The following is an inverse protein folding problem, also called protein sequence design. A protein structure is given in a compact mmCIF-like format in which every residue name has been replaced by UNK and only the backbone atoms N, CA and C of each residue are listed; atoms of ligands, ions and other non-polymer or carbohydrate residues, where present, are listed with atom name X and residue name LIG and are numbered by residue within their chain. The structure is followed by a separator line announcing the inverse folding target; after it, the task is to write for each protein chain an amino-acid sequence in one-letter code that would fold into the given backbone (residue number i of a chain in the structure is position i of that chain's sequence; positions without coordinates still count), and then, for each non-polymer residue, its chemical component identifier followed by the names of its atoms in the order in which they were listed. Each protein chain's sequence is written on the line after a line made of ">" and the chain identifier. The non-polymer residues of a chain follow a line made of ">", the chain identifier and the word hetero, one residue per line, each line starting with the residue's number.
data_IF_083906204161
#
_entry.id   IF_083906204161
#
_cell.length_a   1.000
_cell.length_b   1.000
_cell.length_c   1.000
_cell.angle_alpha   90.00
_cell.angle_beta   90.00
_cell.angle_gamma   90.00
#
_symmetry.space_group_name_H-M   'P 1'
#
loop_
_entity.id
_entity.type
_entity.pdbx_description
1 polymer ?
#
# COMPACT_ATOMS: atom_id res chain seq x y z
N UNK A 1 -5.99 10.64 8.14
CA UNK A 1 -5.82 9.36 7.64
C UNK A 1 -6.89 8.99 6.96
N UNK A 2 -5.89 8.48 6.03
CA UNK A 2 -6.91 7.36 4.64
C UNK A 2 -7.45 6.06 5.69
N UNK A 3 -8.91 6.07 5.35
CA UNK A 3 -9.83 4.54 5.71
C UNK A 3 -8.80 3.54 5.96
N UNK A 4 -8.18 3.37 4.92
CA UNK A 4 -7.27 1.78 4.67
C UNK A 4 -6.34 2.19 5.33
N UNK A 5 -5.92 3.12 6.01
CA UNK A 5 -4.57 2.82 6.52
C UNK A 5 -4.90 2.87 7.99
N UNK A 6 -6.08 3.30 8.43
CA UNK A 6 -6.89 3.28 9.82
C UNK A 6 -7.23 1.78 10.37
N UNK A 7 -7.49 0.98 9.04
CA UNK A 7 -7.58 -0.97 9.00
C UNK A 7 -6.24 -1.23 9.34
N UNK A 8 -5.52 -0.99 8.87
CA UNK A 8 -3.80 -1.69 9.15
C UNK A 8 -3.84 -1.49 10.45
N UNK A 9 -3.85 -0.40 10.64
CA UNK A 9 -3.66 -0.15 12.42
C UNK A 9 -4.10 -0.91 13.09
N UNK A 10 -5.12 -0.90 13.00
CA UNK A 10 -6.06 -1.95 13.27
C UNK A 10 -5.76 -3.46 13.46
N UNK A 11 -5.48 -3.95 12.33
CA UNK A 11 -5.02 -5.06 11.87
C UNK A 11 -4.16 -5.53 13.26
N UNK A 12 -2.69 -4.46 13.04
CA UNK A 12 -1.51 -4.80 14.05
C UNK A 12 -1.54 -4.85 14.78
N UNK A 13 -3.22 -4.19 16.09
CA UNK A 13 -3.22 -4.43 16.93
C UNK A 13 -4.00 -5.05 17.59
N UNK A 14 -4.43 -6.48 16.57
CA UNK A 14 -5.26 -7.39 16.56
C UNK A 14 -6.82 -7.73 16.16
N UNK A 15 -7.28 -6.13 16.04
CA UNK A 15 -8.16 -6.36 15.93
C UNK A 15 -9.07 -5.88 14.46
N UNK A 16 -9.82 -6.71 13.80
CA UNK A 16 -9.84 -6.84 12.90
C UNK A 16 -11.37 -6.97 12.49
N UNK A 17 -12.19 -5.87 11.78
CA UNK A 17 -13.60 -5.29 11.34
C UNK A 17 -13.69 -4.90 10.00
N UNK A 18 -14.49 -5.16 9.53
CA UNK A 18 -15.43 -4.68 8.02
C UNK A 18 -14.25 -4.20 6.40
N UNK A 19 -13.20 -5.71 6.63
CA UNK A 19 -11.96 -5.01 5.44
C UNK A 19 -12.93 -4.74 4.37
N UNK A 20 -14.07 -5.83 3.95
CA UNK A 20 -14.70 -6.22 2.68
C UNK A 20 -15.54 -4.47 2.47
N UNK A 21 -16.21 -4.23 3.42
CA UNK A 21 -17.03 -3.42 3.11
C UNK A 21 -16.20 -1.94 3.03
N UNK A 22 -15.11 -1.86 3.90
CA UNK A 22 -14.64 -0.73 3.82
C UNK A 22 -13.50 -0.45 2.41
N UNK A 23 -12.91 -1.36 2.08
CA UNK A 23 -12.10 -1.52 0.31
C UNK A 23 -13.23 -1.20 -0.34
N UNK A 24 -14.43 -1.79 -0.42
CA UNK A 24 -15.63 -1.47 -1.36
C UNK A 24 -15.73 -0.16 -1.42
N UNK A 25 -15.60 1.13 -0.37
CA UNK A 25 -16.22 2.27 -0.01
C UNK A 25 -15.05 2.66 -0.47
N UNK A 26 -13.50 2.61 -0.56
CA UNK A 26 -12.45 2.99 -0.95
C UNK A 26 -12.03 2.60 -2.02
N UNK A 27 -12.52 2.12 -2.58
CA UNK A 27 -12.53 1.71 -4.35
C UNK A 27 -13.38 2.49 -5.05
N UNK A 28 -15.01 2.74 -4.63
CA UNK A 28 -15.56 3.64 -5.19
C UNK A 28 -15.02 4.88 -4.74
N UNK A 29 -14.71 5.75 -3.97
CA UNK A 29 -14.05 6.80 -3.96
C UNK A 29 -12.87 7.00 -5.26
N UNK A 30 -11.57 6.06 -4.92
CA UNK A 30 -10.35 5.93 -6.06
C UNK A 30 -10.92 6.33 -6.93
N UNK A 31 -12.17 5.53 -7.76
CA UNK A 31 -12.36 5.53 -8.87
C UNK A 31 -13.12 7.05 -9.59
N UNK A 32 -13.70 7.86 -8.72
CA UNK A 32 -13.77 8.92 -8.89
C UNK A 32 -12.36 9.85 -8.92
N UNK A 33 -11.92 9.71 -8.36
CA UNK A 33 -10.43 10.60 -8.95
C UNK A 33 -9.17 10.01 -10.27
N UNK A 34 -10.03 8.74 -10.88
CA UNK A 34 -9.35 8.29 -12.00
C UNK A 34 -10.37 9.00 -13.39
N UNK A 35 -11.31 9.69 -13.05
CA UNK A 35 -11.91 10.20 -13.85
C UNK A 35 -11.58 11.83 -14.23
N UNK A 36 -10.76 12.32 -13.34
CA UNK A 36 -9.69 13.68 -13.33
C UNK A 36 -8.67 13.24 -13.74
N UNK A 37 -7.85 12.43 -13.48
CA UNK A 37 -6.47 11.96 -13.32
C UNK A 37 -6.19 10.39 -13.38
N UNK A 38 -6.37 9.98 -14.44
CA UNK A 38 -6.38 8.55 -15.09
C UNK A 38 -5.07 7.64 -14.74
N UNK A 39 -3.83 8.55 -14.67
CA UNK A 39 -2.60 8.23 -14.61
C UNK A 39 -2.28 8.44 -12.81
N UNK A 40 -3.14 8.66 -11.80
CA UNK A 40 -2.63 8.92 -10.56
C UNK A 40 -1.87 8.14 -9.99
N UNK A 41 -0.44 8.00 -9.58
CA UNK A 41 -0.18 7.09 -9.12
C UNK A 41 -0.23 6.94 -7.64
N UNK A 42 -0.56 7.55 -6.41
CA UNK A 42 -1.33 7.23 -5.57
C UNK A 42 -2.50 6.90 -5.44
N UNK A 43 -3.30 7.10 -6.36
CA UNK A 43 -4.89 6.46 -6.47
C UNK A 43 -4.34 5.00 -6.74
N UNK A 44 -3.36 4.39 -7.49
CA UNK A 44 -3.41 3.18 -7.67
C UNK A 44 -2.60 2.53 -6.84
N UNK A 45 -1.67 2.84 -5.80
CA UNK A 45 -1.15 2.46 -4.85
C UNK A 45 -1.66 2.35 -3.85
N UNK A 46 -2.94 3.40 -3.70
CA UNK A 46 -3.61 3.32 -2.49
C UNK A 46 -4.52 1.74 -3.24
N UNK A 47 -5.06 1.92 -4.14
CA UNK A 47 -5.96 0.34 -4.86
C UNK A 47 -5.02 -1.22 -4.11
N UNK A 48 -3.88 -0.82 -4.90
CA UNK A 48 -2.98 -2.03 -4.81
C UNK A 48 -3.07 -1.92 -2.64
N UNK A 49 -3.19 -1.30 -1.88
CA UNK A 49 -3.09 -1.91 -0.72
C UNK A 49 -4.51 -2.47 -0.49
N UNK A 50 -5.60 -1.70 -0.80
CA UNK A 50 -6.74 -2.27 -0.62
C UNK A 50 -6.52 -4.01 -1.23
N UNK A 51 -6.30 -4.89 -2.13
CA UNK A 51 -6.12 -5.40 -2.79
C UNK A 51 -5.15 -6.65 -1.83
N UNK A 52 -3.82 -5.66 -1.40
CA UNK A 52 -2.80 -6.80 0.33
C UNK A 52 -4.09 -6.99 0.87
N UNK A 53 -4.85 -5.83 1.59
CA UNK A 53 -5.79 -5.95 3.01
C UNK A 53 -6.91 -7.27 2.31
N UNK A 54 -7.32 -7.22 0.90
CA UNK A 54 -8.48 -8.38 0.46
C UNK A 54 -7.53 -9.84 1.13
N UNK A 55 -6.27 -9.63 0.33
CA UNK A 55 -5.80 -10.74 0.36
C UNK A 55 -5.58 -11.30 1.81
N UNK A 56 -5.14 -10.71 2.76
CA UNK A 56 -4.85 -11.21 3.98
C UNK A 56 -6.28 -11.74 4.46
N UNK A 57 -7.61 -11.11 4.15
CA UNK A 57 -8.43 -11.36 4.71
C UNK A 57 -9.53 -12.63 4.33
N UNK A 58 -9.10 -13.20 2.95
CA UNK A 58 -9.88 -14.03 2.30
C UNK A 58 -8.58 -14.96 1.62
N UNK A 59 -7.98 -16.25 2.23
CA UNK A 59 -7.32 -17.07 1.54
C UNK A 59 -7.04 -17.62 -0.05
N UNK A 60 -8.99 -17.61 0.22
CA UNK A 60 -8.88 -18.41 -1.38
C UNK A 60 -8.96 -17.93 -2.43
N UNK A 61 -9.79 -16.09 -2.36
CA UNK A 61 -9.27 -15.27 -3.07
C UNK A 61 -7.52 -14.55 -3.58
N UNK A 62 -6.48 -15.02 -2.01
CA UNK A 62 -5.20 -14.40 -1.85
C UNK A 62 -4.66 -14.34 -3.23
N UNK A 63 -4.40 -15.03 -4.13
CA UNK A 63 -3.34 -15.05 -4.91
C UNK A 63 -4.16 -14.43 -6.50
N UNK A 64 -5.02 -13.82 -6.65
CA UNK A 64 -6.06 -13.18 -7.31
C UNK A 64 -6.14 -11.53 -6.78
N UNK A 65 -6.23 -11.66 -5.55
CA UNK A 65 -6.10 -10.12 -5.10
C UNK A 65 -4.24 -9.37 -5.33
N UNK A 66 -3.42 -10.59 -4.98
CA UNK A 66 -2.33 -10.33 -5.00
C UNK A 66 -1.70 -9.92 -6.54
N UNK A 67 -2.35 -10.80 -7.79
CA UNK A 67 -2.10 -10.24 -8.43
C UNK A 67 -2.59 -8.94 -9.38
N UNK A 68 -3.58 -8.75 -8.39
CA UNK A 68 -4.61 -7.38 -9.04
C UNK A 68 -3.86 -5.80 -8.14
N UNK A 69 -3.20 -6.62 -7.07
CA UNK A 69 -2.25 -5.25 -6.10
C UNK A 69 -0.71 -5.27 -7.23
N UNK A 70 -0.25 -6.20 -7.76
CA UNK A 70 1.05 -6.34 -8.36
C UNK A 70 0.27 -5.58 -9.86
N UNK A 71 -0.75 -5.47 -10.48
CA UNK A 71 -0.90 -4.48 -11.36
C UNK A 71 -1.15 -2.96 -11.11
N UNK A 72 -1.63 -2.95 -9.64
CA UNK A 72 -1.74 -1.42 -9.76
C UNK A 72 -0.61 -0.80 -9.38
N UNK A 73 0.25 -1.84 -8.72
CA UNK A 73 1.60 -0.94 -8.75
C UNK A 73 2.58 -1.17 -9.41
N UNK A 74 2.00 -1.59 -11.23
CA UNK A 74 2.99 -1.40 -12.00
C UNK A 74 2.35 -0.20 -12.55
N UNK A 75 0.86 0.36 -12.75
CA UNK A 75 0.35 0.94 -13.35
C UNK A 75 0.78 2.42 -12.84
N UNK A 76 1.50 2.04 -11.20
CA UNK A 76 1.58 3.28 -10.30
C UNK A 76 2.93 3.52 -10.54
N UNK A 77 3.96 2.82 -10.88
CA UNK A 77 5.05 2.78 -11.46
C UNK A 77 5.41 3.65 -12.87
N UNK A 78 4.62 3.31 -13.54
CA UNK A 78 4.69 3.97 -14.84
C UNK A 78 4.41 5.63 -14.47
N UNK A 79 3.55 5.64 -14.00
CA UNK A 79 3.16 7.03 -13.58
C UNK A 79 3.84 7.91 -12.56
N UNK A 80 4.94 7.35 -11.73
CA UNK A 80 5.66 7.48 -10.95
C UNK A 80 6.68 6.81 -10.21
N UNK A 81 7.33 6.41 -10.67
CA UNK A 81 8.63 5.13 -10.26
C UNK A 81 9.56 5.62 -8.95
N UNK A 82 9.69 6.89 -9.26
CA UNK A 82 10.27 7.24 -7.67
C UNK A 82 9.27 7.19 -6.28
N UNK A 83 8.30 7.29 -6.06
CA UNK A 83 7.18 7.20 -5.62
C UNK A 83 7.61 6.05 -4.59
N UNK A 84 7.70 6.57 -3.51
CA UNK A 84 7.99 5.73 -2.18
C UNK A 84 6.89 4.84 -1.56
N UNK A 85 6.36 4.94 -1.47
CA UNK A 85 5.06 4.09 -1.07
C UNK A 85 4.74 2.79 -2.37
N UNK A 86 5.33 2.85 -3.39
CA UNK A 86 5.29 1.80 -4.43
C UNK A 86 6.28 0.80 -4.09
N UNK A 87 7.44 1.21 -3.11
CA UNK A 87 8.46 0.13 -1.92
C UNK A 87 8.07 -0.14 -0.89
N UNK A 88 7.04 0.51 -0.12
CA UNK A 88 6.58 0.43 0.98
C UNK A 88 5.42 -0.94 0.96
N UNK A 89 4.34 -0.71 -0.50
CA UNK A 89 3.59 -1.98 -0.49
C UNK A 89 4.06 -3.14 -0.85
N UNK A 90 5.15 -3.31 -1.51
CA UNK A 90 5.97 -4.46 -1.95
C UNK A 90 6.64 -4.89 -1.45
N UNK A 91 7.48 -4.45 0.16
CA UNK A 91 7.49 -4.69 1.34
C UNK A 91 6.77 -5.32 2.36
N UNK A 92 5.09 -4.69 1.90
CA UNK A 92 3.97 -5.37 2.90
C UNK A 92 3.52 -6.80 1.96
N UNK A 93 3.84 -6.74 0.63
CA UNK A 93 3.25 -8.16 -0.02
C UNK A 93 4.89 -9.27 0.43
N UNK A 94 5.70 -9.13 0.53
CA UNK A 94 6.81 -9.60 0.70
C UNK A 94 6.81 -10.14 2.02
N UNK A 95 6.80 -9.34 3.45
CA UNK A 95 6.56 -9.58 4.66
C UNK A 95 5.34 -10.62 4.92
N UNK A 96 4.12 -10.27 3.66
CA UNK A 96 2.85 -10.94 4.35
C UNK A 96 3.07 -12.33 3.46
N UNK A 97 4.22 -12.78 2.50
CA UNK A 97 4.19 -13.65 1.89
C UNK A 97 5.33 -14.87 2.83
N UNK A 98 5.80 -14.12 3.59
CA UNK A 98 7.11 -14.68 4.40
C UNK A 98 8.56 -14.50 4.20
N UNK A 99 8.28 -13.47 2.81
CA UNK A 99 9.95 -13.69 2.49
C UNK A 99 10.23 -12.19 2.91
N UNK A 100 10.89 -12.23 4.34
CA UNK A 100 11.62 -11.48 5.44
C UNK A 100 12.61 -10.45 4.79
N UNK A 101 13.56 -11.20 3.95
CA UNK A 101 14.91 -10.40 3.58
C UNK A 101 14.41 -9.87 2.62
N UNK A 102 13.61 -9.71 0.96
CA UNK A 102 12.88 -9.19 0.25
C UNK A 102 12.17 -8.23 0.97
N UNK A 103 11.40 -8.38 2.08
CA UNK A 103 10.50 -7.56 2.51
C UNK A 103 11.45 -6.11 3.21
N UNK A 104 12.66 -6.61 3.95
CA UNK A 104 13.75 -5.65 4.37
C UNK A 104 14.60 -4.92 3.37
N UNK A 105 15.02 -5.18 2.13
CA UNK A 105 15.23 -4.56 0.97
C UNK A 105 14.39 -3.89 0.50
N UNK A 106 12.67 -3.91 -0.02
CA UNK A 106 12.27 -3.27 -0.06
C UNK A 106 11.84 -1.98 0.70
N UNK A 107 11.47 -1.94 1.90
CA UNK A 107 11.53 -1.23 2.77
C UNK A 107 12.40 -0.38 3.28
N UNK A 108 13.74 -0.81 3.12
CA UNK A 108 15.54 0.35 3.18
C UNK A 108 15.26 0.98 2.30
N UNK A 109 14.64 0.49 0.87
CA UNK A 109 14.94 1.00 -0.73
C UNK A 109 13.70 2.20 -0.20
N UNK A 110 12.42 2.24 0.38
CA UNK A 110 11.52 2.72 0.77
C UNK A 110 11.74 4.11 1.57
N UNK A 111 12.72 3.74 2.32
CA UNK A 111 13.11 4.83 3.21
C UNK A 111 14.29 5.86 3.19
N UNK A 112 14.65 4.62 1.68
CA UNK A 112 16.16 5.92 0.60
C UNK A 112 15.10 6.75 0.01
N UNK A 113 14.40 6.88 -0.76
CA UNK A 113 12.62 7.68 -1.78
C UNK A 113 12.37 8.29 -1.02
N UNK A 114 11.88 7.93 0.48
CA UNK A 114 10.90 9.08 1.48
C UNK A 114 12.00 10.28 1.72
N UNK A 115 13.72 10.33 1.37
CA UNK A 115 14.64 11.47 1.65
C UNK A 115 14.77 12.66 0.66
N UNK A 116 14.31 11.57 -0.63
CA UNK A 116 14.29 13.03 -1.96
C UNK A 116 13.13 12.76 -2.45
N UNK A 117 12.14 12.06 -1.91
CA UNK A 117 10.96 12.56 -2.61
C UNK A 117 9.89 13.58 -1.97
N UNK A 118 9.86 14.87 -2.32
CA UNK A 118 9.27 16.06 -2.61
C UNK A 118 7.97 16.22 -2.74
N UNK A 119 6.96 16.21 -1.55
CA UNK A 119 5.70 16.61 -1.46
C UNK A 119 5.68 17.71 -3.13
N UNK A 120 4.73 16.94 -3.69
CA UNK A 120 4.30 18.32 -4.79
C UNK A 120 3.68 19.23 -4.56
N UNK A 121 2.54 19.22 -3.59
CA UNK A 121 1.14 19.79 -2.84
C UNK A 121 1.33 19.76 -1.24
N UNK A 122 0.44 20.48 -0.46
CA UNK A 122 0.31 20.18 0.62
C UNK A 122 -0.75 19.29 1.01
N UNK A 123 -1.95 18.44 -0.32
CA UNK A 123 -2.60 17.88 -0.13
C UNK A 123 -1.62 16.40 -0.46
N UNK A 124 -0.71 16.20 -0.61
CA UNK A 124 -0.38 15.03 -0.79
C UNK A 124 0.13 14.71 0.34
N UNK A 125 -0.10 12.70 0.15
CA UNK A 125 -0.05 12.00 1.43
C UNK A 125 1.30 12.43 1.93
N UNK A 126 1.25 11.68 3.61
CA UNK A 126 2.05 11.81 3.88
C UNK A 126 2.74 10.73 4.93
N UNK A 127 1.87 9.72 4.97
CA UNK A 127 1.85 8.24 5.29
C UNK A 127 3.39 7.37 4.68
N UNK A 128 3.54 6.35 5.30
CA UNK A 128 4.63 5.45 4.55
C UNK A 128 5.73 5.34 5.52
N UNK A 129 6.02 6.67 6.35
CA UNK A 129 7.68 6.43 6.79
C UNK A 129 7.43 5.68 8.13
N UNK A 130 6.14 6.06 9.18
CA UNK A 130 5.83 4.96 10.18
C UNK A 130 5.49 3.71 9.89
N UNK A 131 5.51 3.15 8.68
CA UNK A 131 4.95 2.07 8.45
C UNK A 131 6.23 1.04 8.16
N UNK A 132 7.41 2.01 7.12
CA UNK A 132 8.83 1.63 6.91
C UNK A 132 9.30 0.95 8.16
N UNK A 133 8.78 2.09 9.84
CA UNK A 133 9.70 1.64 10.83
C UNK A 133 9.15 0.83 11.67
N UNK A 134 7.78 0.57 11.52
CA UNK A 134 7.33 -0.38 12.01
C UNK A 134 8.04 -1.78 11.80
N UNK A 135 7.46 -2.12 10.12
CA UNK A 135 8.13 -3.11 9.65
C UNK A 135 9.84 -3.50 9.81
N UNK A 136 10.47 -2.71 9.60
CA UNK A 136 11.85 -3.04 9.95
C UNK A 136 12.20 -3.29 11.45
N UNK A 137 11.38 -2.90 12.41
CA UNK A 137 11.27 -2.92 14.14
C UNK A 137 11.33 -4.92 14.55
N UNK A 138 10.69 -5.41 13.47
CA UNK A 138 10.01 -6.04 13.31
C UNK A 138 10.20 -7.78 12.88
N UNK A 139 11.32 -7.26 11.85
CA UNK A 139 12.00 -7.71 10.63
C UNK A 139 13.13 -8.28 11.41
N UNK A 140 13.50 -9.24 12.32
CA UNK A 140 14.41 -9.68 12.55
C UNK A 140 15.76 -9.93 12.10
#
# INVERSE_FOLDING_TARGET
>A
MSIIRGQITSQREGNVQNIDETSALAEKYIGGIFVKNPNNAEANILLSQIYVLKSSNNPTGSADNLAKANEYLTKAASADKNNPRIDVIKGEIAFNGGDKELAKKYFNSASGKFKTYSKKSSLDPNWGKEDIEYYLSIIK
#
